data_IF_328007273409
#
_entry.id   IF_328007273409
#
_cell.length_a   1.000
_cell.length_b   1.000
_cell.length_c   1.000
_cell.angle_alpha   90.00
_cell.angle_beta   90.00
_cell.angle_gamma   90.00
#
_symmetry.space_group_name_H-M   'P 1'
#
loop_
_entity.id
_entity.type
_entity.pdbx_description
1 polymer ?
#
# COMPACT_ATOMS: atom_id res chain seq x y z
N UNK A 1 -4.29 15.47 16.22
CA UNK A 1 -4.43 14.31 14.92
C UNK A 1 -4.29 14.09 13.83
N UNK A 2 -3.06 13.53 13.16
CA UNK A 2 -2.75 13.50 11.74
C UNK A 2 -2.93 12.93 11.15
N UNK A 3 -2.97 13.04 10.17
CA UNK A 3 -3.19 12.23 8.41
C UNK A 3 -2.36 12.14 7.44
N UNK A 4 -2.19 10.90 6.57
CA UNK A 4 -0.57 10.37 6.08
C UNK A 4 -1.23 10.48 5.08
N UNK A 5 -0.83 11.01 3.50
CA UNK A 5 -1.20 10.20 2.41
C UNK A 5 -0.08 10.11 2.12
N UNK A 6 0.62 8.74 1.09
CA UNK A 6 1.68 8.24 1.55
C UNK A 6 2.08 7.65 -0.42
N UNK A 7 2.78 7.70 -0.72
CA UNK A 7 3.95 6.34 -1.97
C UNK A 7 5.01 5.88 -1.23
N UNK A 8 5.43 5.03 -1.60
CA UNK A 8 6.56 4.17 -2.26
C UNK A 8 7.11 4.79 -3.45
N UNK A 9 8.54 5.23 -3.45
CA UNK A 9 8.79 6.12 -5.40
C UNK A 9 9.71 5.29 -5.36
N UNK A 10 10.17 4.91 -6.68
CA UNK A 10 11.36 4.04 -7.45
C UNK A 10 12.07 5.45 -7.68
N UNK A 11 13.38 5.30 -7.82
CA UNK A 11 14.53 6.15 -7.93
C UNK A 11 15.07 5.95 -9.56
N UNK A 12 15.08 7.05 -10.29
CA UNK A 12 15.27 6.86 -11.78
C UNK A 12 16.31 7.77 -11.96
N UNK A 13 16.88 7.91 -13.39
CA UNK A 13 18.41 8.51 -13.59
C UNK A 13 17.85 10.18 -13.75
N UNK A 14 16.63 10.66 -14.42
CA UNK A 14 16.67 11.56 -14.65
C UNK A 14 15.14 12.06 -13.83
N UNK A 15 15.17 13.61 -14.54
CA UNK A 15 13.84 14.46 -13.50
C UNK A 15 12.59 13.97 -14.52
N UNK A 16 12.75 14.05 -15.79
CA UNK A 16 11.28 13.87 -16.40
C UNK A 16 10.48 12.46 -15.90
N UNK A 17 11.51 11.68 -15.78
CA UNK A 17 10.58 10.16 -15.19
C UNK A 17 10.12 10.51 -13.77
N UNK A 18 9.94 11.62 -13.39
CA UNK A 18 9.08 11.90 -11.66
C UNK A 18 7.55 12.92 -12.51
N UNK A 19 7.71 12.97 -13.82
CA UNK A 19 6.06 13.70 -14.57
C UNK A 19 5.16 13.22 -13.78
N UNK A 20 4.73 11.93 -14.11
CA UNK A 20 3.85 10.92 -13.38
C UNK A 20 3.51 11.44 -11.68
N UNK A 21 4.30 11.24 -11.08
CA UNK A 21 4.56 11.41 -9.80
C UNK A 21 4.21 12.63 -9.50
N UNK A 22 4.61 13.79 -10.37
CA UNK A 22 4.29 15.25 -9.83
C UNK A 22 2.92 15.38 -10.39
N UNK A 23 2.35 14.80 -11.38
CA UNK A 23 0.74 15.19 -11.54
C UNK A 23 0.11 14.32 -10.81
N UNK A 24 0.61 13.15 -10.25
CA UNK A 24 0.05 12.11 -9.07
C UNK A 24 -0.14 13.77 -7.48
N UNK A 25 0.70 13.75 -7.18
CA UNK A 25 0.98 14.98 -6.07
C UNK A 25 -0.13 16.51 -6.10
N UNK A 26 0.00 17.11 -7.82
CA UNK A 26 -0.54 18.51 -7.93
C UNK A 26 -2.41 17.92 -7.91
N UNK A 27 -2.59 16.21 -8.56
CA UNK A 27 -4.09 15.44 -8.42
C UNK A 27 -4.33 15.51 -6.58
N UNK A 28 -3.56 15.36 -5.64
CA UNK A 28 -3.72 15.17 -4.41
C UNK A 28 -3.71 16.70 -3.76
N UNK A 29 -2.88 17.29 -4.09
CA UNK A 29 -3.18 18.60 -3.44
C UNK A 29 -4.61 19.21 -3.77
N UNK A 30 -4.97 19.14 -4.85
CA UNK A 30 -6.42 20.07 -5.87
C UNK A 30 -7.41 19.22 -5.53
N UNK A 31 -7.52 17.54 -5.61
CA UNK A 31 -8.60 17.08 -4.94
C UNK A 31 -8.65 16.72 -3.33
N UNK A 32 -7.72 16.42 -2.62
CA UNK A 32 -7.56 16.00 -1.04
C UNK A 32 -7.14 17.74 -0.20
N UNK A 33 -5.77 17.17 -0.17
CA UNK A 33 -5.47 18.33 0.72
C UNK A 33 -6.08 19.53 0.76
N UNK A 34 -6.21 20.52 -0.35
CA UNK A 34 -7.13 21.78 0.29
C UNK A 34 -8.75 21.75 0.31
N UNK A 35 -9.03 20.22 0.64
CA UNK A 35 -10.40 19.82 1.23
C UNK A 35 -10.39 19.25 2.31
N UNK A 36 -9.09 18.45 3.09
CA UNK A 36 -8.97 18.12 4.04
C UNK A 36 -9.08 18.98 5.38
N UNK A 37 -10.03 18.56 6.49
CA UNK A 37 -9.96 19.43 7.58
C UNK A 37 -8.92 19.24 8.75
N UNK A 38 -8.34 18.24 8.22
CA UNK A 38 -7.31 17.03 8.74
C UNK A 38 -5.83 17.82 8.97
N UNK A 39 -5.18 18.58 9.76
CA UNK A 39 -3.19 18.26 9.26
C UNK A 39 -2.99 17.07 8.68
N UNK A 40 -2.49 17.11 7.09
CA UNK A 40 -2.14 16.31 5.88
C UNK A 40 -1.18 16.32 5.89
N UNK A 41 -0.19 15.54 6.04
CA UNK A 41 1.64 15.29 5.45
C UNK A 41 1.21 14.44 4.20
N UNK A 42 2.37 14.80 3.34
CA UNK A 42 2.57 13.97 2.28
C UNK A 42 4.04 13.30 2.31
N UNK A 43 3.94 12.02 2.21
CA UNK A 43 5.08 11.46 2.33
C UNK A 43 5.51 10.61 1.37
N UNK A 44 6.44 10.56 0.64
CA UNK A 44 7.15 9.90 -0.05
C UNK A 44 8.21 8.78 0.39
N UNK A 45 8.17 7.58 0.41
CA UNK A 45 9.52 6.66 0.60
C UNK A 45 10.17 5.59 -0.80
N UNK A 46 11.43 6.05 0.28
CA UNK A 46 12.18 5.88 -1.38
C UNK A 46 13.57 4.52 -0.92
N UNK A 47 13.98 4.06 -1.86
CA UNK A 47 15.23 3.21 -1.58
C UNK A 47 16.63 3.74 -1.21
N UNK A 48 16.82 4.92 -1.22
CA UNK A 48 18.09 5.41 -0.96
C UNK A 48 18.31 6.24 -2.54
N UNK A 49 17.35 5.69 -3.47
CA UNK A 49 17.74 6.36 -4.95
C UNK A 49 17.30 7.24 -5.76
N UNK A 50 16.75 8.27 -4.69
CA UNK A 50 16.01 9.81 -4.65
C UNK A 50 17.52 10.52 -4.50
N UNK A 51 17.76 11.04 -5.23
CA UNK A 51 18.77 12.15 -4.75
C UNK A 51 18.05 13.74 -3.82
N UNK A 52 18.87 14.66 -3.14
CA UNK A 52 18.61 15.47 -2.80
C UNK A 52 17.98 16.77 -3.97
N UNK A 53 18.35 16.62 -4.77
CA UNK A 53 18.49 17.38 -6.39
C UNK A 53 17.14 17.41 -7.33
N UNK A 54 16.31 15.58 -7.45
CA UNK A 54 15.46 14.98 -7.65
C UNK A 54 14.21 15.44 -6.46
N UNK A 55 14.50 15.05 -5.27
CA UNK A 55 13.62 15.46 -4.23
C UNK A 55 13.18 17.42 -3.99
N UNK A 56 14.03 17.94 -4.38
CA UNK A 56 13.72 19.51 -4.71
C UNK A 56 13.16 19.60 -5.91
N UNK A 57 13.28 18.60 -6.92
CA UNK A 57 12.61 19.25 -8.43
C UNK A 57 11.51 18.36 -8.25
N UNK A 58 11.19 17.30 -7.30
CA UNK A 58 9.68 16.98 -6.87
C UNK A 58 9.20 17.72 -5.95
N UNK A 59 9.85 18.31 -5.20
CA UNK A 59 8.73 19.46 -4.26
C UNK A 59 8.49 20.49 -5.09
N UNK A 60 9.48 21.24 -5.80
CA UNK A 60 9.03 22.52 -6.72
C UNK A 60 8.23 22.17 -7.72
N UNK A 61 7.96 21.11 -8.19
CA UNK A 61 7.21 21.16 -9.48
C UNK A 61 5.97 20.59 -8.86
N UNK A 62 5.49 20.01 -7.93
CA UNK A 62 4.31 19.47 -7.28
C UNK A 62 3.63 20.50 -6.65
N UNK A 63 4.68 21.47 -6.04
CA UNK A 63 3.65 22.65 -5.45
C UNK A 63 3.33 22.67 -4.14
N UNK A 64 3.95 21.47 -3.08
CA UNK A 64 2.91 21.07 -1.82
C UNK A 64 4.42 20.57 -1.18
N UNK A 65 4.63 21.01 0.25
CA UNK A 65 5.50 20.43 0.93
C UNK A 65 5.38 18.62 1.06
N UNK A 66 6.58 18.12 1.32
CA UNK A 66 7.09 16.57 1.04
C UNK A 66 7.81 15.66 1.92
N UNK A 67 7.52 15.27 2.88
CA UNK A 67 8.29 14.26 3.31
C UNK A 67 9.07 13.18 2.53
N UNK A 68 10.35 13.46 2.61
CA UNK A 68 10.98 12.06 2.44
C UNK A 68 11.90 11.25 3.12
N UNK A 69 11.25 9.89 2.91
CA UNK A 69 12.17 9.09 4.21
C UNK A 69 12.55 7.91 3.45
N UNK A 70 13.78 8.07 3.06
CA UNK A 70 14.69 6.74 3.12
C UNK A 70 14.39 5.56 3.73
N UNK A 71 13.93 3.94 3.35
CA UNK A 71 13.98 2.97 3.89
C UNK A 71 14.47 1.92 2.74
N UNK A 72 16.07 2.25 2.57
CA UNK A 72 16.44 1.38 2.02
C UNK A 72 17.24 -0.16 3.08
N UNK A 73 16.97 0.58 4.11
CA UNK A 73 17.26 -0.59 4.96
C UNK A 73 16.20 -1.80 4.89
N UNK A 74 14.93 -1.40 4.76
CA UNK A 74 13.48 -2.87 4.65
C UNK A 74 13.89 -3.22 2.84
N UNK A 75 14.96 -3.04 2.17
CA UNK A 75 15.08 -3.56 1.01
C UNK A 75 16.31 -4.23 1.03
N UNK A 76 16.88 -4.56 2.05
CA UNK A 76 18.06 -5.88 2.24
C UNK A 76 17.55 -6.96 2.11
N UNK A 77 18.15 -7.94 1.81
CA UNK A 77 17.71 -9.62 1.26
C UNK A 77 18.80 -10.48 0.98
N UNK A 78 18.74 -11.68 1.33
CA UNK A 78 19.68 -13.06 0.40
C UNK A 78 19.38 -13.34 -0.76
N UNK A 79 20.56 -13.01 -1.43
CA UNK A 79 20.43 -12.93 -2.74
C UNK A 79 20.25 -14.64 -3.10
N UNK A 80 20.63 -15.34 -1.85
CA UNK A 80 20.09 -16.56 -2.47
C UNK A 80 19.12 -17.33 -2.43
N UNK A 81 17.96 -16.35 -2.07
CA UNK A 81 16.26 -16.50 -2.69
C UNK A 81 15.64 -16.40 -3.28
N UNK A 82 17.07 -15.86 -4.69
CA UNK A 82 16.61 -15.97 -5.58
C UNK A 82 16.61 -16.90 -6.58
N UNK A 83 17.56 -17.70 -6.49
CA UNK A 83 17.19 -18.86 -7.29
C UNK A 83 16.37 -20.12 -6.52
N UNK A 84 15.94 -20.03 -5.30
CA UNK A 84 14.80 -20.79 -5.07
C UNK A 84 13.50 -20.06 -5.14
N UNK A 85 13.04 -18.50 -5.66
CA UNK A 85 11.75 -17.95 -5.96
C UNK A 85 10.91 -18.63 -7.49
N UNK A 86 10.09 -18.77 -6.94
CA UNK A 86 9.01 -18.99 -7.95
C UNK A 86 8.71 -17.82 -8.81
N UNK A 87 8.42 -17.96 -10.19
CA UNK A 87 8.37 -16.76 -11.18
C UNK A 87 8.92 -15.73 -11.00
N UNK A 88 9.95 -15.81 -10.76
CA UNK A 88 11.44 -14.63 -10.17
C UNK A 88 11.64 -13.76 -11.63
N UNK A 89 11.50 -14.43 -12.60
CA UNK A 89 11.79 -13.70 -14.26
C UNK A 89 10.60 -12.62 -14.42
N UNK A 90 9.72 -12.58 -13.64
CA UNK A 90 8.10 -11.67 -13.63
C UNK A 90 8.34 -11.30 -12.56
N UNK A 91 8.27 -11.50 -11.50
CA UNK A 91 8.19 -10.81 -10.24
C UNK A 91 9.63 -11.01 -9.19
N UNK A 92 10.68 -9.59 -9.84
CA UNK A 92 12.31 -9.58 -9.31
C UNK A 92 11.93 -9.06 -8.00
N UNK A 93 13.19 -9.29 -7.68
CA UNK A 93 13.58 -8.79 -6.36
C UNK A 93 12.87 -7.54 -5.86
N UNK A 94 12.75 -6.40 -6.92
CA UNK A 94 12.42 -5.24 -6.23
C UNK A 94 11.10 -4.96 -6.00
N UNK A 95 10.40 -5.88 -6.84
CA UNK A 95 8.70 -5.93 -6.73
C UNK A 95 8.44 -6.95 -5.54
N UNK A 96 9.22 -7.95 -5.36
CA UNK A 96 8.29 -8.55 -3.83
C UNK A 96 9.07 -7.77 -2.79
N UNK A 97 10.50 -6.84 -2.54
CA UNK A 97 10.36 -6.02 -1.40
C UNK A 97 9.50 -5.15 -1.28
N UNK A 98 9.05 -4.64 -2.13
CA UNK A 98 7.89 -3.59 -2.45
C UNK A 98 6.38 -3.95 -1.74
N UNK A 99 6.49 -5.39 -2.25
CA UNK A 99 5.42 -6.01 -1.42
C UNK A 99 5.76 -6.51 -0.09
N UNK A 100 6.54 -6.40 0.33
CA UNK A 100 7.14 -6.76 1.91
C UNK A 100 6.67 -5.62 2.54
N UNK A 101 7.64 -4.35 2.31
CA UNK A 101 7.66 -3.35 3.16
C UNK A 101 6.16 -2.63 2.67
N UNK A 102 5.37 -2.81 1.81
CA UNK A 102 3.63 -2.61 1.83
C UNK A 102 2.89 -3.05 2.51
N UNK A 103 2.98 -4.55 2.87
CA UNK A 103 2.70 -5.11 3.76
C UNK A 103 3.12 -5.31 5.58
N UNK A 104 4.10 -5.43 5.16
CA UNK A 104 4.60 -5.15 6.92
C UNK A 104 5.30 -4.10 7.04
N UNK A 105 6.78 -3.81 6.21
CA UNK A 105 6.87 -2.65 6.77
C UNK A 105 7.29 -1.34 7.11
N UNK A 106 6.18 -0.91 6.27
CA UNK A 106 5.68 0.34 6.58
C UNK A 106 5.10 0.92 7.95
N UNK A 107 4.46 -0.13 8.93
CA UNK A 107 4.12 0.45 9.81
C UNK A 107 4.50 1.19 11.03
N UNK A 108 6.11 0.62 10.94
CA UNK A 108 6.69 1.04 12.14
C UNK A 108 7.12 2.67 12.31
N UNK A 109 6.89 3.40 10.41
CA UNK A 109 6.90 4.45 10.18
C UNK A 109 5.55 5.65 10.32
N UNK A 110 4.98 5.06 10.81
CA UNK A 110 3.47 5.60 10.96
C UNK A 110 2.80 5.62 12.33
N UNK A 111 3.15 5.65 13.13
CA UNK A 111 3.18 5.50 14.60
C UNK A 111 2.24 6.93 15.11
N UNK A 112 3.33 8.28 14.41
CA UNK A 112 2.90 9.71 14.57
C UNK A 112 1.40 10.05 13.93
N UNK A 113 1.11 8.92 13.23
CA UNK A 113 -0.35 9.04 12.25
C UNK A 113 -1.56 8.56 13.16
N UNK A 114 -2.65 9.03 12.83
CA UNK A 114 -4.10 8.26 13.16
C UNK A 114 -4.62 8.01 12.19
N UNK A 115 -4.67 8.39 10.96
CA UNK A 115 -5.25 7.70 9.72
C UNK A 115 -4.03 7.66 8.74
N UNK A 116 -4.14 6.77 7.69
CA UNK A 116 -3.90 6.66 6.62
C UNK A 116 -3.67 6.17 5.44
N UNK A 117 -3.63 7.07 4.32
CA UNK A 117 -4.18 6.86 2.89
C UNK A 117 -2.82 6.49 2.17
N UNK A 118 -3.02 5.34 1.79
CA UNK A 118 -1.93 5.25 0.23
C UNK A 118 -2.50 5.18 -1.26
N UNK A 119 -1.53 5.97 -1.75
CA UNK A 119 -1.74 6.53 -3.09
C UNK A 119 -0.45 6.21 -4.03
N UNK A 120 -0.41 5.24 -4.37
CA UNK A 120 0.76 4.44 -5.34
C UNK A 120 1.20 5.66 -6.19
N UNK A 121 2.28 5.53 -6.56
CA UNK A 121 3.23 6.57 -7.55
C UNK A 121 2.68 6.94 -9.02
N UNK A 122 1.87 6.19 -9.42
CA UNK A 122 1.23 6.31 -10.76
C UNK A 122 -0.10 6.21 -10.68
N UNK A 123 -0.38 6.68 -9.60
CA UNK A 123 -2.31 6.74 -9.36
C UNK A 123 -2.43 8.07 -9.29
N UNK A 124 -3.72 8.56 -10.11
CA UNK A 124 -4.19 9.80 -10.27
C UNK A 124 -5.43 9.99 -9.81
N UNK A 125 -5.53 11.02 -8.81
CA UNK A 125 -6.86 10.90 -8.38
C UNK A 125 -7.80 11.94 -8.83
N UNK A 126 -8.56 11.22 -9.17
CA UNK A 126 -9.63 12.04 -9.78
C UNK A 126 -11.01 12.99 -9.40
N UNK A 127 -11.34 11.89 -8.25
CA UNK A 127 -12.61 12.77 -7.11
C UNK A 127 -12.23 11.97 -5.84
N UNK A 128 -12.25 12.33 -5.01
CA UNK A 128 -12.48 11.60 -3.53
C UNK A 128 -13.76 12.05 -2.77
N UNK A 129 -13.98 10.99 -1.68
CA UNK A 129 -15.17 10.92 -0.70
C UNK A 129 -14.56 12.31 0.38
N UNK A 130 -14.34 13.49 0.28
CA UNK A 130 -14.22 14.42 1.14
C UNK A 130 -15.36 14.48 2.40
N UNK A 131 -16.42 13.87 1.97
CA UNK A 131 -17.12 14.13 3.39
C UNK A 131 -16.99 12.70 4.28
N UNK A 132 -16.95 11.85 3.63
CA UNK A 132 -16.32 10.62 4.73
C UNK A 132 -14.77 11.05 4.98
N UNK A 133 -13.70 11.62 4.47
CA UNK A 133 -12.61 11.76 4.91
C UNK A 133 -12.53 12.93 5.90
N UNK A 134 -13.31 13.49 5.44
CA UNK A 134 -13.12 14.76 7.17
C UNK A 134 -14.35 14.29 8.16
N UNK A 135 -14.76 12.96 8.06
CA UNK A 135 -15.45 12.33 8.96
C UNK A 135 -15.01 11.26 10.17
N UNK A 136 -14.17 11.43 10.79
CA UNK A 136 -12.89 10.69 11.71
C UNK A 136 -13.20 9.69 12.23
N UNK A 137 -14.77 10.23 12.93
CA UNK A 137 -16.02 8.62 13.41
C UNK A 137 -16.03 8.14 12.42
N UNK A 138 -16.01 8.31 11.03
CA UNK A 138 -16.27 7.15 10.25
C UNK A 138 -14.94 6.44 9.53
N UNK A 139 -13.89 7.12 10.28
CA UNK A 139 -12.43 6.48 9.83
C UNK A 139 -11.52 5.59 11.06
N UNK A 140 -12.38 5.58 12.30
CA UNK A 140 -11.72 4.97 13.69
C UNK A 140 -12.19 3.64 13.47
N UNK A 141 -10.77 2.69 13.43
CA UNK A 141 -11.20 0.95 13.60
C UNK A 141 -11.59 0.55 12.30
N UNK A 142 -11.73 1.37 11.43
CA UNK A 142 -12.12 1.09 9.62
C UNK A 142 -11.02 0.86 9.01
N UNK A 143 -11.07 -0.16 7.88
CA UNK A 143 -10.24 0.01 6.25
C UNK A 143 -11.21 0.21 5.33
N UNK A 144 -10.93 1.41 4.56
CA UNK A 144 -11.62 1.60 3.31
C UNK A 144 -10.60 1.49 1.78
N UNK A 145 -11.71 0.51 1.00
CA UNK A 145 -10.97 0.86 -0.33
C UNK A 145 -11.88 1.20 -2.04
N UNK A 146 -11.18 1.34 -2.46
CA UNK A 146 -12.07 1.60 -4.11
C UNK A 146 -12.66 0.54 -4.77
N UNK A 147 -12.10 -0.51 -4.43
CA UNK A 147 -12.23 -1.64 -5.32
C UNK A 147 -11.67 -2.89 -4.28
N UNK A 148 -12.01 -4.55 -4.88
CA UNK A 148 -11.66 -5.58 -4.39
C UNK A 148 -11.44 -6.23 -5.35
N UNK A 149 -10.11 -7.27 -5.17
CA UNK A 149 -9.51 -8.01 -6.13
C UNK A 149 -9.08 -9.35 -5.85
N UNK A 150 -9.29 -10.37 -6.49
CA UNK A 150 -8.51 -11.42 -6.04
C UNK A 150 -7.18 -11.70 -6.75
N UNK A 151 -6.48 -12.29 -5.43
CA UNK A 151 -4.76 -13.10 -5.57
C UNK A 151 -5.22 -13.76 -6.59
N UNK A 152 -4.16 -13.50 -8.19
CA UNK A 152 -4.17 -14.31 -8.91
C UNK A 152 -3.02 -15.50 -9.27
N UNK A 153 -1.74 -15.17 -8.39
CA UNK A 153 -1.02 -16.14 -8.21
C UNK A 153 -1.05 -17.25 -7.57
N UNK A 154 -1.01 -18.20 -8.18
CA UNK A 154 -1.35 -20.06 -7.83
C UNK A 154 -0.22 -20.30 -6.33
N UNK A 155 1.27 -19.59 -6.32
CA UNK A 155 1.55 -19.84 -5.65
C UNK A 155 1.82 -19.21 -4.45
N UNK A 156 1.35 -17.89 -4.20
CA UNK A 156 0.02 -17.23 -2.88
C UNK A 156 -0.74 -18.32 -3.04
N UNK A 157 -1.59 -18.27 -3.52
CA UNK A 157 -2.90 -18.81 -2.77
C UNK A 157 -2.72 -20.36 -2.12
N UNK A 158 -1.62 -21.01 -2.38
CA UNK A 158 -1.28 -22.21 -2.18
C UNK A 158 -0.70 -22.22 -0.44
N UNK A 159 0.31 -21.17 -0.73
CA UNK A 159 1.68 -21.46 0.27
C UNK A 159 1.25 -20.13 1.54
N UNK A 160 0.16 -19.10 1.09
CA UNK A 160 -0.14 -17.97 2.23
C UNK A 160 -0.56 -18.46 3.27
N UNK A 161 -2.42 -19.41 2.70
CA UNK A 161 -3.28 -19.90 3.93
C UNK A 161 -2.73 -21.16 4.76
N UNK A 162 -1.88 -21.99 3.57
CA UNK A 162 -0.72 -23.26 4.88
C UNK A 162 0.05 -22.41 6.10
N UNK A 163 0.77 -21.16 5.48
CA UNK A 163 1.25 -21.00 6.66
C UNK A 163 0.66 -19.80 7.98
N UNK A 164 -0.33 -19.19 7.25
CA UNK A 164 -1.31 -18.58 8.15
C UNK A 164 -1.88 -19.79 9.27
N UNK A 165 -2.51 -21.16 8.56
CA UNK A 165 -3.04 -22.23 9.62
C UNK A 165 -2.64 -22.36 10.26
N UNK A 166 -0.83 -22.81 9.92
CA UNK A 166 -0.28 -23.47 10.66
C UNK A 166 0.30 -22.16 12.32
N UNK A 167 0.30 -21.08 12.11
CA UNK A 167 0.31 -20.28 12.93
C UNK A 167 -0.54 -20.14 14.04
N UNK A 168 -2.16 -20.53 13.42
CA UNK A 168 -3.31 -19.33 14.17
C UNK A 168 -4.27 -21.00 14.11
N UNK A 169 -3.47 -22.55 14.12
CA UNK A 169 -4.12 -23.62 14.58
C UNK A 169 -5.81 -23.11 13.74
N UNK A 170 -5.76 -22.35 12.85
CA UNK A 170 -7.13 -22.46 12.13
C UNK A 170 -7.44 -22.89 10.68
N UNK A 171 -8.50 -23.84 11.09
CA UNK A 171 -8.80 -25.00 9.82
C UNK A 171 -9.56 -24.23 8.44
N UNK A 172 -9.93 -23.42 8.63
CA UNK A 172 -11.02 -22.85 7.66
C UNK A 172 -10.47 -21.41 7.40
N UNK A 173 -9.11 -21.56 6.90
CA UNK A 173 -9.10 -20.31 5.90
C UNK A 173 -8.62 -20.46 4.15
N UNK A 174 -8.95 -20.10 3.18
CA UNK A 174 -9.14 -20.35 1.95
C UNK A 174 -9.60 -19.25 1.78
N UNK A 175 -8.09 -19.09 0.64
CA UNK A 175 -8.11 -17.70 -0.40
C UNK A 175 -8.98 -17.87 -1.57
N UNK A 176 -9.32 -18.70 -2.52
CA UNK A 176 -10.28 -19.06 -3.52
C UNK A 176 -11.27 -18.26 -3.76
N UNK A 177 -11.66 -17.59 -2.82
CA UNK A 177 -13.06 -17.27 -2.95
C UNK A 177 -13.56 -15.94 -2.41
N UNK A 178 -12.19 -15.90 -1.73
CA UNK A 178 -11.38 -14.31 -0.91
C UNK A 178 -11.62 -12.94 -1.80
N UNK A 179 -12.00 -12.01 -1.54
CA UNK A 179 -11.92 -10.51 -2.33
C UNK A 179 -11.39 -9.66 -1.12
N UNK A 180 -9.86 -9.46 -1.76
CA UNK A 180 -8.88 -8.49 -1.09
C UNK A 180 -9.38 -6.83 -1.40
N UNK A 181 -8.35 -6.42 -0.38
CA UNK A 181 -8.52 -4.59 -0.88
C UNK A 181 -7.82 -4.95 -1.60
N UNK A 182 -8.16 -3.68 -2.90
CA UNK A 182 -7.39 -3.48 -3.97
C UNK A 182 -6.01 -2.41 -3.43
N UNK A 183 -4.89 -2.23 -3.12
CA UNK A 183 -3.95 -1.64 -2.37
C UNK A 183 -3.31 -0.61 -2.91
N UNK A 184 -3.58 -0.11 -4.46
CA UNK A 184 -3.11 1.06 -4.74
C UNK A 184 -3.52 1.90 -4.51
N UNK A 185 -4.99 2.14 -3.46
CA UNK A 185 -5.60 3.34 -2.90
C UNK A 185 -6.57 2.41 -2.22
N UNK A 186 -6.09 2.79 -0.79
CA UNK A 186 -7.03 2.86 0.26
C UNK A 186 -6.54 3.70 1.73
N UNK A 187 -7.34 3.11 2.41
CA UNK A 187 -7.16 4.16 3.30
C UNK A 187 -7.79 3.42 4.95
N UNK A 188 -6.79 4.08 6.31
CA UNK A 188 -7.35 2.86 7.46
C UNK A 188 -7.08 4.12 8.51
N UNK A 189 -7.44 3.41 9.76
CA UNK A 189 -7.08 4.29 11.35
C UNK A 189 -5.80 2.97 11.58
N UNK A 190 -4.73 4.13 11.57
CA UNK A 190 -3.33 3.07 11.85
C UNK A 190 -3.37 2.16 12.97
N UNK A 191 -3.89 2.78 14.01
CA UNK A 191 -4.28 1.74 15.39
C UNK A 191 -4.71 0.44 15.29
N UNK A 192 -5.36 0.08 13.92
CA UNK A 192 -5.74 -1.36 13.59
C UNK A 192 -4.26 -1.76 13.51
N UNK A 193 -3.60 -1.02 12.79
CA UNK A 193 -2.48 -2.04 12.25
C UNK A 193 -0.98 -1.71 13.56
N UNK A 194 -1.47 -1.78 14.79
CA UNK A 194 -0.62 -1.28 15.81
C UNK A 194 -0.86 -2.12 16.84
N UNK A 195 -2.06 -3.24 17.06
CA UNK A 195 -2.11 -3.97 17.73
C UNK A 195 -0.76 -5.07 18.01
N UNK A 196 -0.54 -5.59 19.27
CA UNK A 196 0.22 -6.30 19.29
C UNK A 196 0.30 -7.29 18.46
N UNK A 197 -0.72 -8.44 18.55
CA UNK A 197 -1.16 -9.39 17.48
C UNK A 197 -1.34 -9.30 16.54
N UNK A 198 -1.49 -8.23 15.89
CA UNK A 198 -1.02 -7.44 14.21
C UNK A 198 0.56 -7.59 13.76
N UNK A 199 1.09 -6.33 14.83
CA UNK A 199 1.88 -6.33 14.31
C UNK A 199 3.13 -8.11 15.02
N UNK A 200 2.69 -8.41 15.27
CA UNK A 200 3.63 -9.93 15.62
C UNK A 200 3.24 -11.07 14.25
N UNK A 201 1.99 -10.95 13.74
CA UNK A 201 1.73 -11.38 12.83
C UNK A 201 2.39 -11.21 11.47
N UNK A 202 2.51 -9.60 11.70
CA UNK A 202 3.15 -9.08 10.47
C UNK A 202 4.46 -8.94 10.02
N UNK A 203 5.29 -8.86 11.64
CA UNK A 203 6.66 -9.59 11.53
C UNK A 203 6.66 -10.98 11.19
N UNK A 204 6.35 -11.94 11.77
CA UNK A 204 5.93 -12.97 11.58
C UNK A 204 6.04 -13.57 9.79
N UNK A 205 5.06 -13.10 9.17
CA UNK A 205 4.96 -12.87 7.64
C UNK A 205 6.35 -12.24 7.05
N UNK A 206 6.44 -10.71 7.09
CA UNK A 206 8.00 -10.51 7.03
C UNK A 206 9.17 -11.03 6.86
N UNK A 207 9.29 -11.88 8.04
CA UNK A 207 10.70 -12.57 8.39
C UNK A 207 10.98 -14.06 7.97
N UNK A 208 9.33 -14.59 7.37
CA UNK A 208 9.66 -15.49 6.73
C UNK A 208 10.48 -15.40 5.25
N UNK A 209 11.05 -16.49 4.84
CA UNK A 209 11.65 -16.34 3.55
C UNK A 209 10.85 -16.56 2.43
N UNK A 210 9.62 -17.14 2.93
CA UNK A 210 8.35 -17.92 1.83
C UNK A 210 8.00 -16.35 1.38
N UNK A 211 7.79 -15.48 2.11
CA UNK A 211 6.81 -14.48 1.88
C UNK A 211 7.78 -13.82 0.38
N UNK A 212 9.09 -13.66 0.35
CA UNK A 212 10.36 -13.48 -0.63
C UNK A 212 9.89 -15.04 -1.92
N UNK A 213 10.18 -16.37 -1.21
CA UNK A 213 10.08 -16.91 -2.72
C UNK A 213 9.05 -17.01 -2.96
N UNK A 214 7.67 -17.59 -2.26
CA UNK A 214 6.09 -17.64 -3.00
C UNK A 214 5.74 -16.01 -3.27
N UNK A 215 6.49 -14.79 -3.21
CA UNK A 215 5.96 -13.70 -3.99
C UNK A 215 4.26 -13.61 -3.09
N UNK A 216 4.36 -13.14 -1.40
CA UNK A 216 3.19 -13.43 -0.75
C UNK A 216 3.34 -11.34 -1.03
N UNK A 217 1.91 -11.35 -2.03
CA UNK A 217 1.71 -9.83 -2.35
C UNK A 217 1.08 -8.88 -1.00
N UNK A 218 1.14 -7.56 -0.73
CA UNK A 218 0.66 -7.33 0.07
C UNK A 218 -0.80 -6.58 0.01
N UNK A 219 -1.29 -7.30 -1.08
CA UNK A 219 -2.93 -7.60 -1.02
C UNK A 219 -3.41 -9.02 -0.28
N UNK A 220 -2.86 -9.93 -0.69
CA UNK A 220 -3.36 -11.23 0.18
C UNK A 220 -2.93 -11.05 1.38
N UNK A 221 -1.70 -10.69 1.50
CA UNK A 221 -1.50 -10.70 3.11
C UNK A 221 -2.47 -9.17 3.58
N UNK A 222 -2.42 -8.32 3.54
CA UNK A 222 -3.31 -7.29 4.59
C UNK A 222 -4.97 -8.00 4.41
N UNK A 223 -5.66 -8.77 3.13
CA UNK A 223 -6.21 -8.65 3.39
C UNK A 223 -6.91 -10.26 4.25
N UNK A 224 -5.54 -10.92 4.42
CA UNK A 224 -5.55 -11.83 5.22
C UNK A 224 -5.78 -11.38 6.89
N UNK A 225 -4.98 -10.43 7.09
CA UNK A 225 -5.28 -9.87 8.70
C UNK A 225 -6.70 -9.22 8.84
N UNK A 226 -6.99 -8.62 7.72
CA UNK A 226 -8.39 -7.63 8.09
C UNK A 226 -9.40 -8.95 7.78
N UNK A 227 -9.29 -10.02 7.52
CA UNK A 227 -10.13 -11.22 7.76
C UNK A 227 -9.94 -12.16 8.81
N UNK A 228 -8.88 -12.23 9.05
CA UNK A 228 -8.70 -12.93 10.78
C UNK A 228 -8.72 -12.08 11.90
N UNK A 229 -8.73 -10.59 11.63
CA UNK A 229 -9.49 -9.89 13.25
C UNK A 229 -10.20 -9.40 13.01
N UNK A 230 -11.53 -9.88 11.86
CA UNK A 230 -12.86 -9.51 11.70
C UNK A 230 -12.87 -7.96 11.18
N UNK A 231 -12.05 -7.54 10.96
CA UNK A 231 -11.69 -5.77 10.21
C UNK A 231 -12.55 -5.64 9.16
N UNK A 232 -13.89 -5.03 8.88
CA UNK A 232 -14.37 -4.97 7.82
C UNK A 232 -13.48 -3.62 7.04
N UNK A 233 -13.82 -4.63 5.53
CA UNK A 233 -12.93 -3.91 4.55
C UNK A 233 -14.55 -2.91 3.73
N UNK A 234 -14.47 -1.73 4.07
CA UNK A 234 -15.50 -0.89 3.13
C UNK A 234 -15.30 0.01 1.95
N UNK A 235 -16.26 -0.01 1.71
CA UNK A 235 -15.99 0.89 0.13
C UNK A 235 -16.26 2.28 -0.07
N UNK A 236 -14.93 3.14 -0.51
CA UNK A 236 -14.86 4.16 -0.87
C UNK A 236 -15.88 4.64 -1.80
N UNK A 237 -16.94 4.49 -1.85
CA UNK A 237 -18.02 4.74 -2.63
C UNK A 237 -18.15 6.13 -4.29
N UNK A 238 -16.97 7.38 -3.81
CA UNK A 238 -17.02 8.47 -4.18
C UNK A 238 -15.79 8.76 -4.34
N UNK A 239 -14.80 8.07 -4.48
CA UNK A 239 -13.54 8.03 -5.30
C UNK A 239 -13.56 7.70 -6.35
N UNK A 240 -12.45 8.34 -7.22
CA UNK A 240 -11.97 7.55 -8.47
C UNK A 240 -10.35 7.73 -8.39
N UNK A 241 -10.05 7.21 -9.22
CA UNK A 241 -8.83 7.25 -10.07
C UNK A 241 -8.36 6.94 -11.12
N UNK A 242 -7.46 7.47 -12.12
CA UNK A 242 -6.87 6.51 -13.33
C UNK A 242 -5.47 6.09 -12.34
N UNK A 243 -5.02 4.59 -12.72
CA UNK A 243 -3.70 3.98 -12.64
C UNK A 243 -3.54 4.02 -13.84
N UNK A 244 -1.98 4.64 -14.01
CA UNK A 244 -1.56 4.92 -14.80
C UNK A 244 -0.77 3.97 -15.64
N UNK A 245 0.16 3.08 -14.77
CA UNK A 245 0.50 1.51 -15.38
C UNK A 245 -0.46 0.82 -16.14
N UNK A 246 -1.71 0.64 -15.58
CA UNK A 246 -2.58 -0.54 -16.23
C UNK A 246 -3.66 0.51 -17.28
N UNK A 247 -3.45 1.59 -17.22
CA UNK A 247 -4.39 2.49 -18.48
C UNK A 247 -6.03 2.15 -17.94
N UNK A 248 -6.38 1.84 -16.68
CA UNK A 248 -7.53 2.12 -15.98
C UNK A 248 -7.90 3.30 -15.49
N UNK A 249 -9.46 3.32 -15.03
CA UNK A 249 -10.09 4.12 -14.43
C UNK A 249 -10.85 3.64 -13.34
N UNK A 250 -10.15 3.23 -12.05
CA UNK A 250 -10.59 2.32 -11.03
C UNK A 250 -12.02 3.61 -10.09
N UNK A 251 -13.36 3.04 -9.43
CA UNK A 251 -14.23 3.33 -8.97
C UNK A 251 -15.42 3.93 -9.74
N UNK A 252 -15.39 3.68 -10.98
CA UNK A 252 -16.13 3.48 -11.85
C UNK A 252 -16.90 2.14 -11.87
N UNK A 253 -18.06 2.04 -11.82
CA UNK A 253 -19.33 1.33 -11.60
C UNK A 253 -18.87 -0.30 -12.62
N UNK A 254 -18.34 0.21 -13.79
CA UNK A 254 -18.25 -0.75 -14.93
C UNK A 254 -16.87 -1.43 -15.41
N UNK A 255 -15.67 -1.48 -14.10
CA UNK A 255 -14.34 -1.90 -14.12
C UNK A 255 -14.53 -3.45 -13.96
N UNK A 256 -14.88 -3.70 -13.32
CA UNK A 256 -14.87 -5.16 -12.84
C UNK A 256 -16.45 -5.88 -12.97
N UNK A 257 -16.03 -6.36 -14.00
CA UNK A 257 -17.27 -7.06 -14.84
C UNK A 257 -16.75 -9.06 -14.02
#
# INVERSE_FOLDING_TARGET
>A
MKFAIRALVRGYSDNESYDTLILRNQAIKNVLIKKLKIHTDMILFHEGNITENQQKYIVDKSDIPIKFIDVSDDFVYDRNLESRSVDFERFKSGYRLMCKFNASGIWKYLGEYKYFMRIDEDVIVKKADIKLLNNTKNLNNNFYTVALSDETHDPTNETLPFYLKSLFHLENINFYNHKFPYTNLYITDVSIFQREEIIDLLSAIGDNDDQFIYRWGDLPVLGSILNIFDIEIKKLKKTQYFHESHNVIVGKKSIFK
#
